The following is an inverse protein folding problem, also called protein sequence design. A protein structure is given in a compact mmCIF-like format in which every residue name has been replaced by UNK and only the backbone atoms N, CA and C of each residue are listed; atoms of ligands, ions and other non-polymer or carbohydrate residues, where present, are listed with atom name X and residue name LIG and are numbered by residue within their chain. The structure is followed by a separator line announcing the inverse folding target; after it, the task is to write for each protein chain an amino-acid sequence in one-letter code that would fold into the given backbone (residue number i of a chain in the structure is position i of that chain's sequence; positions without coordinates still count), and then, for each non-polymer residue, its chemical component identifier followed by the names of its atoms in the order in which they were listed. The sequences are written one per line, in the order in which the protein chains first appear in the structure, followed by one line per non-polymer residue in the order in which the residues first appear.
data_IF_500573256678
#
_entry.id   IF_500573256678
#
_cell.length_a   1.000
_cell.length_b   1.000
_cell.length_c   1.000
_cell.angle_alpha   90.00
_cell.angle_beta   90.00
_cell.angle_gamma   90.00
#
_symmetry.space_group_name_H-M   'P 1'
#
loop_
_entity.id
_entity.type
_entity.pdbx_description
1 polymer ?
#
# COMPACT_ATOMS: atom_id res chain seq x y z
N UNK A 1 -17.29 -3.98 -5.07
CA UNK A 1 -17.22 -3.24 -4.00
C UNK A 1 -16.33 -1.97 -3.88
N UNK A 2 -15.10 -2.07 -4.30
CA UNK A 2 -14.67 -0.56 -4.17
C UNK A 2 -15.22 0.50 -5.36
N UNK A 3 -15.73 0.10 -6.64
CA UNK A 3 -16.30 0.76 -7.16
C UNK A 3 -17.99 1.32 -6.72
N UNK A 4 -18.82 0.28 -6.16
CA UNK A 4 -19.99 0.34 -5.65
C UNK A 4 -19.18 1.64 -4.40
N UNK A 5 -18.23 1.76 -3.70
CA UNK A 5 -18.33 2.38 -2.53
C UNK A 5 -17.98 3.85 -2.65
N UNK A 6 -17.29 4.21 -4.14
CA UNK A 6 -17.12 5.13 -4.45
C UNK A 6 -18.51 5.81 -5.51
N UNK A 7 -19.01 4.81 -5.70
CA UNK A 7 -21.10 5.52 -6.10
C UNK A 7 -21.54 5.95 -5.07
N UNK A 8 -21.60 5.30 -3.85
CA UNK A 8 -22.10 5.67 -2.31
C UNK A 8 -21.44 7.18 -2.36
N UNK A 9 -20.22 7.11 -2.12
CA UNK A 9 -19.62 8.29 -1.67
C UNK A 9 -20.20 9.41 -2.58
N UNK A 10 -19.63 9.23 -4.02
CA UNK A 10 -20.08 10.32 -4.60
C UNK A 10 -21.29 10.76 -4.80
N UNK A 11 -22.56 10.08 -4.37
CA UNK A 11 -24.37 10.04 -4.18
C UNK A 11 -24.18 11.07 -2.71
N UNK A 12 -23.32 10.66 -1.80
CA UNK A 12 -23.67 11.02 -0.60
C UNK A 12 -22.97 12.52 -0.22
N UNK A 13 -22.08 13.15 -0.97
CA UNK A 13 -21.40 14.36 -1.50
C UNK A 13 -22.23 15.15 -2.35
N UNK A 14 -22.61 14.47 -3.20
CA UNK A 14 -23.74 15.20 -4.26
C UNK A 14 -25.03 15.92 -3.14
N UNK A 15 -25.72 14.67 -2.11
CA UNK A 15 -26.63 14.90 -1.54
C UNK A 15 -26.28 16.41 -0.68
N UNK A 16 -25.53 16.25 0.02
CA UNK A 16 -24.97 17.12 1.49
C UNK A 16 -24.20 18.61 0.50
N UNK A 17 -23.69 18.51 -0.61
CA UNK A 17 -22.89 19.70 -1.35
C UNK A 17 -22.63 19.22 -2.84
N UNK A 18 -24.20 19.55 -3.25
CA UNK A 18 -24.39 19.54 -4.63
C UNK A 18 -23.45 20.42 -5.60
N UNK A 19 -22.71 19.95 -6.43
CA UNK A 19 -21.89 19.94 -7.69
C UNK A 19 -20.34 20.28 -6.91
N UNK A 20 -20.23 19.98 -5.56
CA UNK A 20 -18.50 19.96 -5.53
C UNK A 20 -18.07 18.57 -5.76
N UNK A 21 -17.08 18.40 -5.94
CA UNK A 21 -16.07 17.31 -6.65
C UNK A 21 -15.83 16.59 -4.94
N UNK A 22 -16.20 15.44 -5.17
CA UNK A 22 -15.46 14.34 -3.82
C UNK A 22 -14.56 14.26 -3.78
N UNK A 23 -13.80 13.85 -2.56
CA UNK A 23 -12.62 13.74 -2.32
C UNK A 23 -12.47 12.35 -1.31
N UNK A 24 -12.01 11.16 -2.37
CA UNK A 24 -12.02 9.79 -1.16
C UNK A 24 -10.64 9.79 -0.87
N UNK A 25 -10.29 9.07 0.31
CA UNK A 25 -8.87 8.57 0.85
C UNK A 25 -8.92 7.29 0.75
N UNK A 26 -8.26 6.73 0.24
CA UNK A 26 -7.95 5.16 0.27
C UNK A 26 -6.50 5.06 1.05
N UNK A 27 -6.16 3.87 1.74
CA UNK A 27 -5.52 3.00 2.14
C UNK A 27 -4.33 2.20 0.44
N UNK A 28 -3.29 1.96 0.79
CA UNK A 28 -2.29 1.74 -0.38
C UNK A 28 -2.71 0.58 -1.11
N UNK A 29 -3.03 -0.65 -1.35
CA UNK A 29 -4.16 -1.53 -1.74
C UNK A 29 -5.21 -0.99 -2.17
N UNK A 30 -5.94 -0.32 -1.57
CA UNK A 30 -7.67 0.70 -1.90
C UNK A 30 -7.15 1.08 -3.04
N UNK A 31 -6.18 2.01 -2.92
CA UNK A 31 -5.83 3.70 -3.72
C UNK A 31 -5.55 2.87 -4.90
N UNK A 32 -4.65 1.85 -4.96
CA UNK A 32 -3.77 0.97 -6.34
C UNK A 32 -5.18 0.78 -6.95
N UNK A 33 -6.10 0.22 -6.04
CA UNK A 33 -7.59 -0.67 -7.12
C UNK A 33 -8.47 0.51 -7.44
N UNK A 34 -8.40 1.99 -6.77
CA UNK A 34 -9.25 3.06 -7.04
C UNK A 34 -8.75 3.53 -8.27
N UNK A 35 -7.52 3.72 -8.20
CA UNK A 35 -6.43 4.27 -9.36
C UNK A 35 -7.33 4.13 -10.78
N UNK A 36 -6.93 2.33 -10.22
CA UNK A 36 -7.12 1.42 -11.78
C UNK A 36 -8.81 1.45 -12.36
N UNK A 37 -9.70 1.81 -11.49
CA UNK A 37 -11.03 1.98 -11.54
C UNK A 37 -11.24 3.63 -12.40
N UNK A 38 -10.82 4.89 -11.94
CA UNK A 38 -10.48 6.12 -12.77
C UNK A 38 -10.06 5.92 -13.76
N UNK A 39 -8.55 5.20 -14.13
CA UNK A 39 -8.45 5.47 -15.28
C UNK A 39 -9.15 4.25 -16.84
N UNK A 40 -9.87 3.25 -16.00
CA UNK A 40 -11.05 2.47 -16.62
C UNK A 40 -12.39 3.08 -17.55
N UNK A 41 -12.44 3.92 -16.07
CA UNK A 41 -13.39 4.98 -17.10
C UNK A 41 -13.36 6.20 -16.19
N UNK A 42 -13.26 7.13 -17.43
CA UNK A 42 -12.48 8.46 -17.26
C UNK A 42 -13.34 8.96 -17.31
N UNK A 43 -14.76 8.93 -18.22
CA UNK A 43 -15.91 9.63 -17.97
C UNK A 43 -16.46 9.94 -16.99
N UNK A 44 -16.64 8.81 -15.99
CA UNK A 44 -17.66 8.18 -14.60
C UNK A 44 -16.72 8.99 -13.40
N UNK A 45 -15.22 8.63 -13.50
CA UNK A 45 -14.55 8.27 -11.84
C UNK A 45 -13.22 9.05 -12.66
N UNK A 46 -13.25 10.12 -13.61
CA UNK A 46 -12.40 11.06 -14.01
C UNK A 46 -12.13 12.02 -12.81
N UNK A 47 -10.77 12.35 -13.04
CA UNK A 47 -10.34 13.30 -11.60
C UNK A 47 -11.10 14.52 -11.42
N UNK A 48 -12.23 14.89 -12.06
CA UNK A 48 -12.90 16.02 -12.33
C UNK A 48 -14.23 15.75 -11.85
N UNK A 49 -14.28 14.43 -11.65
CA UNK A 49 -15.54 13.86 -10.90
C UNK A 49 -15.60 13.17 -9.51
N UNK A 50 -13.77 12.80 -8.84
CA UNK A 50 -13.83 12.08 -8.33
C UNK A 50 -12.55 12.68 -7.49
N UNK A 51 -12.03 12.97 -6.69
CA UNK A 51 -10.19 12.74 -6.59
C UNK A 51 -10.29 11.58 -5.80
N UNK A 52 -9.39 10.83 -5.86
CA UNK A 52 -8.82 9.98 -5.27
C UNK A 52 -7.40 10.38 -4.80
N UNK A 53 -7.25 10.01 -3.11
CA UNK A 53 -5.99 10.84 -2.04
C UNK A 53 -5.52 9.35 -1.86
N UNK A 54 -4.02 9.36 -2.13
CA UNK A 54 -3.23 8.28 -0.74
C UNK A 54 -3.36 8.21 0.68
N UNK A 55 -3.72 7.71 1.26
CA UNK A 55 -3.20 7.84 2.58
C UNK A 55 -2.35 6.69 3.26
N UNK A 56 -1.42 7.15 4.42
CA UNK A 56 -0.32 6.16 4.61
C UNK A 56 -1.50 5.60 5.86
N UNK A 57 -1.57 4.50 6.07
CA UNK A 57 -2.59 3.53 6.64
C UNK A 57 -1.25 2.68 7.54
N UNK A 58 -1.62 2.92 8.67
CA UNK A 58 -0.73 2.68 9.42
C UNK A 58 -1.30 1.38 10.53
N UNK A 59 -2.31 1.05 10.30
CA UNK A 59 -2.93 -0.34 10.21
C UNK A 59 -2.44 -1.71 9.17
N UNK A 60 -1.68 -1.26 8.39
CA UNK A 60 -0.57 -2.34 7.59
C UNK A 60 0.49 -2.62 8.26
N UNK A 61 1.02 -1.44 9.14
CA UNK A 61 2.23 -1.35 9.83
C UNK A 61 1.47 -2.19 11.07
N UNK A 62 0.60 -1.99 11.98
CA UNK A 62 0.43 -2.47 13.41
C UNK A 62 -0.10 -4.07 13.00
N UNK A 63 -0.56 -4.38 12.00
CA UNK A 63 -0.59 -5.84 11.39
C UNK A 63 0.83 -6.41 10.86
N UNK A 64 1.28 -6.12 10.87
CA UNK A 64 3.28 -6.16 10.50
C UNK A 64 3.84 -6.35 11.83
N UNK A 65 3.42 -5.64 12.47
CA UNK A 65 4.05 -6.06 14.29
C UNK A 65 3.68 -6.90 14.59
N UNK A 66 2.66 -6.83 14.79
CA UNK A 66 1.62 -8.00 14.88
C UNK A 66 2.06 -9.60 15.03
N UNK A 67 1.81 -9.88 13.80
CA UNK A 67 2.35 -10.88 12.86
C UNK A 67 4.21 -11.01 13.25
N UNK A 68 5.02 -9.82 13.16
CA UNK A 68 6.37 -10.19 13.28
C UNK A 68 6.66 -10.68 15.00
N UNK A 69 5.97 -10.03 16.17
CA UNK A 69 5.85 -10.66 17.47
C UNK A 69 4.77 -12.04 17.47
N UNK A 70 4.18 -11.99 16.74
CA UNK A 70 3.92 -13.92 16.95
C UNK A 70 4.51 -14.42 15.96
N UNK A 71 5.29 -14.20 15.33
CA UNK A 71 6.23 -15.04 14.72
C UNK A 71 7.72 -15.15 15.22
N UNK A 72 8.14 -14.06 16.38
CA UNK A 72 8.76 -14.29 17.52
C UNK A 72 8.77 -15.22 18.20
N UNK A 73 9.91 -16.35 18.18
CA UNK A 73 10.15 -17.94 19.24
C UNK A 73 9.23 -18.55 18.22
N UNK A 74 8.90 -18.94 17.26
CA UNK A 74 8.07 -19.60 16.92
C UNK A 74 9.00 -19.96 15.54
N UNK A 75 10.40 -20.60 15.61
CA UNK A 75 11.15 -20.92 15.16
C UNK A 75 11.37 -20.36 13.85
N UNK A 76 10.19 -20.15 12.84
CA UNK A 76 10.31 -19.66 11.49
C UNK A 76 11.64 -18.58 10.77
N UNK A 77 11.57 -17.19 12.00
CA UNK A 77 12.71 -16.33 12.02
C UNK A 77 13.68 -17.08 11.57
N UNK A 78 14.40 -18.23 12.35
CA UNK A 78 15.43 -19.14 12.42
C UNK A 78 15.68 -19.92 11.25
N UNK A 79 14.79 -20.43 10.76
CA UNK A 79 14.66 -21.26 9.26
C UNK A 79 15.03 -20.80 8.09
N UNK A 80 13.98 -19.31 8.31
CA UNK A 80 14.03 -18.16 6.89
C UNK A 80 16.11 -17.84 6.92
N UNK A 81 16.56 -17.69 7.93
CA UNK A 81 17.50 -17.21 8.54
C UNK A 81 18.35 -18.02 7.81
N UNK A 82 18.38 -19.04 8.06
CA UNK A 82 19.29 -20.75 7.96
C UNK A 82 18.98 -20.98 5.72
N UNK A 83 17.69 -20.58 5.91
CA UNK A 83 17.54 -20.79 4.65
C UNK A 83 18.43 -19.88 3.16
N UNK A 84 17.84 -18.52 3.73
CA UNK A 84 18.61 -17.87 3.05
C UNK A 84 20.58 -17.00 3.41
N UNK A 85 20.83 -18.09 4.55
CA UNK A 85 22.61 -18.23 4.36
C UNK A 85 22.92 -19.40 3.62
N UNK A 86 21.88 -20.35 3.14
CA UNK A 86 21.88 -21.69 2.59
C UNK A 86 21.77 -21.11 1.12
N UNK A 87 21.18 -19.91 0.63
CA UNK A 87 20.99 -18.80 -0.85
C UNK A 87 22.49 -18.34 -0.81
N UNK A 88 22.95 -17.88 0.34
CA UNK A 88 24.03 -16.60 0.45
C UNK A 88 25.26 -17.36 -0.01
N UNK A 89 25.75 -18.55 0.35
CA UNK A 89 26.58 -19.65 -0.04
C UNK A 89 26.83 -19.03 -1.07
N UNK A 90 26.32 -19.12 -1.74
CA UNK A 90 26.42 -19.05 -3.11
C UNK A 90 26.47 -17.55 -4.23
N UNK A 91 26.30 -16.64 -3.76
CA UNK A 91 26.53 -15.08 -4.11
C UNK A 91 26.57 -14.00 -3.24
N UNK A 92 28.33 -14.67 -2.49
CA UNK A 92 28.96 -13.27 -1.69
C UNK A 92 29.61 -11.89 -2.30
N UNK A 93 29.35 -11.60 -3.29
CA UNK A 93 30.27 -10.45 -4.37
C UNK A 93 29.20 -9.62 -5.11
N UNK A 94 27.69 -9.67 -4.34
CA UNK A 94 26.50 -8.43 -5.23
C UNK A 94 25.92 -8.15 -4.43
N UNK A 95 25.48 -8.76 -3.22
CA UNK A 95 24.41 -7.45 -2.03
C UNK A 95 24.78 -6.68 -1.40
N UNK A 96 26.35 -6.74 -0.59
CA UNK A 96 26.57 -5.39 -0.11
C UNK A 96 26.54 -4.50 -0.84
N UNK A 97 26.71 -3.94 -2.16
CA UNK A 97 26.25 -2.65 -2.81
C UNK A 97 24.85 -2.01 -2.84
N UNK A 98 24.08 -3.23 -3.00
CA UNK A 98 22.31 -2.96 -2.92
C UNK A 98 21.87 -2.52 -1.12
N UNK A 99 22.47 -3.30 -0.11
CA UNK A 99 22.12 -2.47 0.72
C UNK A 99 22.24 -1.42 1.13
N UNK A 100 23.47 -0.79 0.48
CA UNK A 100 23.92 0.61 0.80
C UNK A 100 23.56 1.56 0.63
N UNK A 101 22.48 1.62 -0.41
CA UNK A 101 22.25 2.05 -1.77
C UNK A 101 20.80 2.52 -0.54
N UNK A 102 20.23 1.55 -0.02
CA UNK A 102 19.02 1.52 0.30
C UNK A 102 18.79 2.42 1.94
N UNK A 103 20.30 2.01 2.68
CA UNK A 103 19.84 2.26 3.86
C UNK A 103 19.97 4.60 4.03
N UNK A 104 21.06 4.55 2.65
CA UNK A 104 21.48 6.51 2.49
C UNK A 104 19.69 7.26 2.02
N UNK A 105 18.47 6.30 1.46
CA UNK A 105 17.76 7.45 1.19
C UNK A 105 16.69 7.58 2.34
N UNK A 106 16.79 7.22 3.59
CA UNK A 106 16.63 7.61 4.64
C UNK A 106 16.73 8.66 5.89
N UNK A 107 17.77 9.18 5.49
CA UNK A 107 18.60 9.82 6.63
C UNK A 107 18.63 11.16 4.94
N UNK A 108 17.40 11.97 4.89
CA UNK A 108 16.83 13.31 4.59
C UNK A 108 15.82 14.03 4.88
#
# INVERSE_FOLDING_TARGET
MIHHSMDVAKNAVEHMNPGQTPVITFDQPLFALAKQIQWKWPDSYGEDHIVVMFVVSTSRMAALKTLGDWLKGSGWCKHWCKLRLRHQGQQTHSCEHLMSCALEEHIK
#
